data_IF_266813720384
#
_entry.id   IF_266813720384
#
_cell.length_a   1.000
_cell.length_b   1.000
_cell.length_c   1.000
_cell.angle_alpha   90.00
_cell.angle_beta   90.00
_cell.angle_gamma   90.00
#
_symmetry.space_group_name_H-M   'P 1'
#
loop_
_entity.id
_entity.type
_entity.pdbx_description
1 polymer ?
#
# COMPACT_ATOMS: atom_id res chain seq x y z
N UNK A 1 56.88 -63.94 -7.32
CA UNK A 1 56.28 -62.55 -8.08
C UNK A 1 55.04 -62.28 -8.07
N UNK A 2 54.66 -61.44 -6.67
CA UNK A 2 53.56 -61.30 -6.09
C UNK A 2 53.06 -60.18 -6.71
N UNK A 3 51.87 -59.66 -8.06
CA UNK A 3 51.53 -58.86 -8.00
C UNK A 3 50.33 -58.09 -7.37
N UNK A 4 50.55 -56.76 -6.94
CA UNK A 4 49.86 -56.25 -6.06
C UNK A 4 48.82 -55.06 -6.47
N UNK A 5 47.43 -55.94 -6.58
CA UNK A 5 46.51 -54.71 -7.47
C UNK A 5 46.26 -53.97 -6.15
N UNK A 6 46.49 -52.41 -6.52
CA UNK A 6 46.04 -51.20 -5.84
C UNK A 6 44.12 -51.30 -5.65
N UNK A 7 43.54 -51.02 -4.69
CA UNK A 7 42.34 -50.84 -4.25
C UNK A 7 41.69 -49.78 -5.00
N UNK A 8 40.71 -49.79 -5.12
CA UNK A 8 39.93 -48.51 -5.85
C UNK A 8 39.60 -46.89 -5.03
N UNK A 9 40.44 -46.46 -4.12
CA UNK A 9 40.57 -45.38 -3.49
C UNK A 9 40.17 -44.06 -4.16
N UNK A 10 38.59 -43.31 -3.87
CA UNK A 10 37.82 -42.50 -4.13
C UNK A 10 36.84 -41.63 -4.84
N UNK A 11 36.01 -42.77 -4.32
CA UNK A 11 34.24 -41.72 -5.36
C UNK A 11 33.72 -41.32 -4.14
N UNK A 12 33.40 -42.13 -3.56
CA UNK A 12 32.68 -41.91 -1.52
C UNK A 12 32.98 -40.80 -1.42
N UNK A 13 34.31 -40.13 -1.19
CA UNK A 13 34.17 -39.05 -0.34
C UNK A 13 33.83 -37.57 -1.05
N UNK A 14 34.08 -37.88 -2.72
CA UNK A 14 33.67 -36.68 -3.20
C UNK A 14 32.12 -36.43 -3.59
N UNK A 15 31.41 -37.27 -3.30
CA UNK A 15 30.05 -37.39 -3.52
C UNK A 15 29.10 -36.81 -2.45
N UNK A 16 30.01 -36.46 -0.97
CA UNK A 16 29.77 -36.00 0.41
C UNK A 16 29.98 -34.86 0.17
N UNK A 17 30.90 -33.93 -0.38
CA UNK A 17 31.39 -32.50 -0.12
C UNK A 17 30.60 -31.78 -1.55
N UNK A 18 30.20 -32.50 -2.05
CA UNK A 18 29.48 -32.34 -3.58
C UNK A 18 28.05 -31.48 -2.66
N UNK A 19 27.36 -32.42 -2.26
CA UNK A 19 25.96 -32.97 -1.85
C UNK A 19 25.79 -31.21 -0.52
N UNK A 20 27.36 -31.10 0.00
CA UNK A 20 27.27 -30.15 1.08
C UNK A 20 27.33 -29.05 -0.02
N UNK A 21 28.27 -28.42 -0.52
CA UNK A 21 28.05 -27.37 -1.06
C UNK A 21 26.92 -27.19 -2.00
N UNK A 22 26.44 -27.96 -2.18
CA UNK A 22 25.00 -27.58 -3.22
C UNK A 22 23.87 -27.29 -1.57
N UNK A 23 23.84 -27.95 -1.21
CA UNK A 23 23.18 -27.78 0.29
C UNK A 23 23.64 -25.85 1.12
N UNK A 24 24.32 -25.88 1.00
CA UNK A 24 24.85 -24.55 1.33
C UNK A 24 24.58 -23.74 0.14
N UNK A 25 24.80 -23.28 -0.71
CA UNK A 25 24.00 -22.58 -1.64
C UNK A 25 22.90 -22.68 -1.71
N UNK A 26 21.97 -23.75 -1.61
CA UNK A 26 20.36 -23.69 -1.68
C UNK A 26 19.70 -22.79 -0.63
N UNK A 27 20.78 -23.32 0.92
CA UNK A 27 20.48 -22.37 1.65
C UNK A 27 20.64 -20.49 1.45
N UNK A 28 22.09 -20.22 1.22
CA UNK A 28 22.47 -19.04 0.72
C UNK A 28 21.29 -18.02 -0.10
N UNK A 29 20.37 -18.97 -1.40
CA UNK A 29 19.69 -18.38 -2.04
C UNK A 29 18.27 -18.14 -1.57
N UNK A 30 17.59 -19.16 -0.78
CA UNK A 30 16.40 -19.17 0.29
C UNK A 30 17.06 -17.89 1.19
N UNK A 31 17.85 -17.92 2.05
CA UNK A 31 18.13 -16.56 2.59
C UNK A 31 18.22 -15.37 1.64
N UNK A 32 18.40 -15.31 0.51
CA UNK A 32 19.41 -14.33 0.02
C UNK A 32 16.89 -14.01 -0.49
N UNK A 33 16.44 -14.91 -1.17
CA UNK A 33 15.32 -14.23 -1.22
C UNK A 33 14.60 -13.58 -0.42
N UNK A 34 14.58 -14.39 0.77
CA UNK A 34 13.84 -14.12 2.28
C UNK A 34 14.16 -12.18 2.37
N UNK A 35 15.25 -12.06 2.17
CA UNK A 35 15.88 -10.84 2.89
C UNK A 35 15.53 -9.78 1.80
N UNK A 36 15.37 -10.41 0.25
CA UNK A 36 15.20 -9.58 -0.32
C UNK A 36 13.45 -9.21 -0.24
N UNK A 37 13.06 -9.86 0.24
CA UNK A 37 11.16 -9.34 0.15
C UNK A 37 11.28 -9.49 0.84
N UNK A 38 11.89 -9.57 2.25
CA UNK A 38 11.53 -8.60 3.43
C UNK A 38 12.09 -6.72 3.45
N UNK A 39 12.86 -6.54 2.64
CA UNK A 39 13.69 -5.40 2.32
C UNK A 39 12.19 -4.58 1.33
N UNK A 40 12.00 -5.27 0.62
CA UNK A 40 10.99 -4.86 -0.61
C UNK A 40 9.57 -4.60 0.70
N UNK A 41 9.13 -5.36 1.02
CA UNK A 41 8.17 -4.81 1.60
C UNK A 41 8.29 -3.67 3.01
N UNK A 42 9.57 -4.07 3.90
CA UNK A 42 9.38 -2.61 4.43
C UNK A 42 9.85 -1.29 3.40
N UNK A 43 10.11 -1.49 2.42
CA UNK A 43 10.76 -0.17 1.59
C UNK A 43 9.43 0.60 0.83
N UNK A 44 8.32 -0.22 0.84
CA UNK A 44 6.87 -0.67 0.36
C UNK A 44 6.10 -0.01 1.43
N UNK A 45 6.78 -0.30 2.65
CA UNK A 45 5.54 -0.37 3.94
C UNK A 45 4.93 1.16 3.64
N UNK A 46 3.41 1.34 3.77
CA UNK A 46 2.94 2.92 3.77
C UNK A 46 2.74 3.41 5.18
N UNK A 47 3.23 4.53 4.97
CA UNK A 47 3.12 5.47 6.15
C UNK A 47 1.93 6.31 5.79
N UNK A 48 0.53 6.69 6.65
CA UNK A 48 -0.69 7.56 6.28
C UNK A 48 -0.28 8.94 6.95
N UNK A 49 -0.48 9.55 6.37
CA UNK A 49 -0.71 10.93 6.43
C UNK A 49 -2.02 11.61 6.14
N UNK A 50 -2.91 12.45 7.18
CA UNK A 50 -3.88 13.16 6.19
C UNK A 50 -3.56 14.60 6.08
N UNK A 51 -3.76 15.10 4.97
CA UNK A 51 -3.65 16.62 4.76
C UNK A 51 -4.68 17.39 5.13
N UNK A 52 -5.95 16.93 4.32
CA UNK A 52 -7.00 17.49 5.00
C UNK A 52 -8.42 16.30 5.58
N UNK A 53 -9.07 17.16 6.32
CA UNK A 53 -10.16 16.45 6.83
C UNK A 53 -11.68 17.51 6.52
N UNK A 54 -12.59 17.36 6.54
CA UNK A 54 -13.95 18.00 6.90
C UNK A 54 -15.21 17.03 7.34
N UNK A 55 -15.90 17.84 7.65
CA UNK A 55 -17.03 17.04 8.36
C UNK A 55 -18.58 16.98 7.76
N UNK A 56 -19.58 15.97 6.89
CA UNK A 56 -20.67 16.67 6.97
C UNK A 56 -21.74 17.90 8.11
N UNK A 57 -22.05 18.81 7.81
CA UNK A 57 -22.86 19.43 8.45
C UNK A 57 -23.95 18.92 8.53
N UNK A 58 -24.64 19.40 10.17
CA UNK A 58 -26.46 18.80 9.95
C UNK A 58 -27.35 19.11 9.53
N UNK A 59 -27.06 20.71 8.44
CA UNK A 59 -28.18 20.97 7.28
C UNK A 59 -27.89 19.92 6.05
N UNK A 60 -27.25 18.13 5.93
CA UNK A 60 -27.32 17.86 4.73
C UNK A 60 -27.49 16.71 5.57
N UNK A 61 -28.44 15.67 5.18
CA UNK A 61 -28.58 14.31 5.74
C UNK A 61 -28.70 13.86 4.60
N UNK A 62 -28.46 12.48 5.05
CA UNK A 62 -28.35 11.16 3.74
C UNK A 62 -29.21 10.06 4.14
N UNK A 63 -29.60 9.24 3.12
CA UNK A 63 -30.84 8.57 3.49
C UNK A 63 -30.03 7.21 4.29
N UNK A 64 -28.90 7.39 4.62
CA UNK A 64 -28.68 6.34 5.98
C UNK A 64 -28.48 7.12 7.48
N UNK A 65 -28.54 8.41 7.64
CA UNK A 65 -29.33 8.75 8.82
C UNK A 65 -27.65 9.04 9.07
N UNK A 66 -26.31 9.18 8.77
CA UNK A 66 -25.14 8.91 9.71
C UNK A 66 -24.53 9.98 8.84
N UNK A 67 -23.66 10.48 10.06
CA UNK A 67 -22.68 11.78 9.91
C UNK A 67 -21.52 10.64 8.58
N UNK A 68 -21.06 11.90 8.00
CA UNK A 68 -20.18 11.54 6.59
C UNK A 68 -18.90 12.50 6.94
N UNK A 69 -17.75 11.93 6.42
CA UNK A 69 -16.66 12.52 6.26
C UNK A 69 -16.50 12.52 5.22
N UNK A 70 -15.31 13.59 4.91
CA UNK A 70 -14.12 13.70 3.83
C UNK A 70 -12.95 13.56 3.84
N UNK A 71 -11.94 13.41 3.72
CA UNK A 71 -10.35 13.54 3.99
C UNK A 71 -9.63 13.23 2.67
N UNK A 72 -8.75 14.21 2.50
CA UNK A 72 -7.74 14.05 1.93
C UNK A 72 -6.38 13.66 2.22
N UNK A 73 -5.79 12.16 1.42
CA UNK A 73 -4.68 11.85 2.53
C UNK A 73 -3.58 11.27 1.32
N UNK A 74 -2.42 11.54 2.29
CA UNK A 74 -0.78 11.29 1.40
C UNK A 74 -0.85 9.48 2.07
N UNK A 75 -0.27 8.77 1.44
CA UNK A 75 0.39 7.78 1.43
C UNK A 75 2.01 7.22 1.22
N UNK A 76 2.61 7.72 2.08
CA UNK A 76 3.90 7.82 1.50
C UNK A 76 5.26 6.41 1.91
N UNK A 77 5.60 5.80 0.91
CA UNK A 77 6.65 4.94 1.28
C UNK A 77 8.26 5.80 0.77
N UNK A 78 8.80 4.55 1.25
CA UNK A 78 10.13 5.11 0.70
C UNK A 78 10.55 5.34 -1.00
N UNK A 79 9.25 4.35 -1.95
CA UNK A 79 9.57 4.05 -3.19
C UNK A 79 8.33 5.10 -3.95
N UNK A 80 7.66 5.73 -3.58
CA UNK A 80 6.53 6.58 -4.14
C UNK A 80 5.09 7.12 -2.94
N UNK A 81 5.23 8.57 -3.11
CA UNK A 81 3.89 9.06 -2.73
C UNK A 81 2.55 8.64 -3.88
N UNK A 82 1.21 8.24 -3.12
CA UNK A 82 0.11 8.28 -3.35
C UNK A 82 -1.10 9.25 -3.03
N UNK A 83 -1.79 9.70 -3.48
CA UNK A 83 -2.72 10.73 -3.13
C UNK A 83 -4.07 10.17 -3.25
N UNK A 84 -4.59 9.84 -2.10
CA UNK A 84 -6.08 9.48 -1.88
C UNK A 84 -7.10 10.65 -1.43
N UNK A 85 -8.05 10.82 -2.02
CA UNK A 85 -9.54 11.42 -1.11
C UNK A 85 -10.64 10.01 -0.69
N UNK A 86 -10.61 10.57 0.28
CA UNK A 86 -12.27 9.79 1.16
C UNK A 86 -13.16 10.41 1.10
N UNK A 87 -14.52 9.73 1.06
CA UNK A 87 -15.70 10.13 1.68
C UNK A 87 -16.34 8.55 2.27
N UNK A 88 -16.81 8.93 3.25
CA UNK A 88 -17.66 7.83 4.14
C UNK A 88 -17.87 8.08 5.27
N UNK A 89 -18.60 7.16 6.17
CA UNK A 89 -19.39 7.13 7.47
C UNK A 89 -18.32 7.15 8.38
N UNK A 90 -17.16 6.21 8.41
CA UNK A 90 -16.08 5.92 9.21
C UNK A 90 -15.04 6.89 9.43
N UNK A 91 -14.88 8.21 10.34
CA UNK A 91 -13.42 8.60 10.98
C UNK A 91 -12.32 8.36 11.24
N UNK A 92 -12.02 6.98 11.16
CA UNK A 92 -10.92 6.47 11.39
C UNK A 92 -10.24 6.44 9.57
N UNK A 93 -11.45 6.12 8.74
CA UNK A 93 -10.94 6.32 7.42
C UNK A 93 -10.23 4.87 6.97
N UNK A 94 -10.68 3.65 7.74
CA UNK A 94 -10.39 2.63 7.71
C UNK A 94 -11.00 2.05 6.28
N UNK A 95 -12.57 2.48 6.07
CA UNK A 95 -13.70 1.47 5.23
C UNK A 95 -14.01 2.85 5.02
N UNK A 96 -14.40 2.83 2.91
CA UNK A 96 -15.41 3.83 2.81
C UNK A 96 -15.44 4.11 1.50
N UNK A 97 -15.45 5.12 0.66
CA UNK A 97 -15.24 4.58 -0.55
C UNK A 97 -13.65 6.20 -0.60
N UNK A 98 -12.74 5.02 -1.59
CA UNK A 98 -11.92 6.17 -1.78
C UNK A 98 -11.49 6.09 -3.28
N UNK A 99 -10.95 7.42 -3.56
CA UNK A 99 -10.36 7.73 -5.03
C UNK A 99 -8.86 8.21 -5.54
N UNK A 100 -7.98 7.35 -5.85
CA UNK A 100 -6.71 8.07 -6.21
C UNK A 100 -6.70 9.14 -6.96
N UNK A 101 -6.18 10.23 -6.71
CA UNK A 101 -5.74 11.52 -7.02
C UNK A 101 -4.03 12.00 -7.62
N UNK A 102 -4.36 11.79 -9.00
CA UNK A 102 -2.76 11.91 -9.58
C UNK A 102 -2.98 13.13 -10.20
N UNK A 103 -2.91 14.53 -9.53
CA UNK A 103 -3.21 15.74 -10.50
C UNK A 103 -1.77 16.27 -9.65
N UNK A 104 -0.54 16.67 -10.76
CA UNK A 104 0.94 17.77 -9.85
C UNK A 104 0.38 18.44 -8.67
N UNK A 105 1.43 18.66 -8.25
CA UNK A 105 1.31 19.57 -6.71
C UNK A 105 -0.07 19.30 -5.83
N UNK A 106 -0.50 18.22 -5.95
CA UNK A 106 -1.39 18.02 -5.06
C UNK A 106 -1.60 18.04 -3.79
N UNK A 107 0.02 17.69 -2.97
CA UNK A 107 0.36 18.03 -1.47
C UNK A 107 0.85 19.36 -0.97
N UNK A 108 1.77 20.02 -1.95
CA UNK A 108 2.16 21.60 -1.42
C UNK A 108 0.66 22.48 -1.61
N UNK A 109 -0.88 21.94 -2.60
CA UNK A 109 -1.17 22.97 -2.60
C UNK A 109 -2.69 21.75 -2.06
N UNK A 110 -3.27 21.58 -0.80
CA UNK A 110 -3.85 20.41 -0.54
C UNK A 110 -5.43 21.18 -0.66
N UNK A 111 -6.72 20.68 -0.26
CA UNK A 111 -8.18 21.08 -0.45
C UNK A 111 -7.98 22.42 0.38
N UNK A 112 -8.42 23.56 -0.42
CA UNK A 112 -8.97 24.87 0.07
C UNK A 112 -10.60 25.00 0.22
N UNK A 113 -11.35 24.09 0.20
CA UNK A 113 -13.03 23.89 0.33
C UNK A 113 -13.70 22.52 0.40
N UNK A 114 -14.89 22.74 0.52
CA UNK A 114 -15.58 21.23 0.83
C UNK A 114 -17.41 21.89 0.68
N UNK A 115 -17.47 21.47 -0.38
CA UNK A 115 -19.08 21.78 -0.60
C UNK A 115 -20.34 20.57 -0.55
N UNK A 116 -21.13 20.83 1.02
CA UNK A 116 -21.89 19.40 1.12
C UNK A 116 -23.08 19.69 0.52
N UNK A 117 -23.59 18.52 -0.28
CA UNK A 117 -25.03 19.03 -0.94
C UNK A 117 -25.85 17.29 -0.71
N UNK A 118 -27.03 17.25 -0.92
CA UNK A 118 -27.68 16.17 -1.00
C UNK A 118 -27.48 15.62 -1.88
N UNK A 119 -26.60 15.46 -2.96
CA UNK A 119 -26.17 15.03 -4.23
C UNK A 119 -24.96 14.10 -3.97
N UNK A 120 -24.26 14.83 -2.98
CA UNK A 120 -23.03 14.53 -2.62
C UNK A 120 -21.73 15.40 -2.22
N UNK A 121 -20.49 15.51 -2.25
CA UNK A 121 -19.78 16.53 -1.89
C UNK A 121 -18.87 16.89 -2.83
N UNK A 122 -18.76 17.79 -2.85
CA UNK A 122 -17.68 18.45 -3.91
C UNK A 122 -16.47 19.20 -3.43
N UNK A 123 -15.38 19.07 -3.48
CA UNK A 123 -13.87 19.27 -2.88
C UNK A 123 -13.10 19.95 -4.07
N UNK A 124 -12.50 21.13 -3.84
CA UNK A 124 -11.90 22.30 -4.30
C UNK A 124 -10.50 22.20 -3.90
N UNK A 125 -9.25 21.60 -4.76
CA UNK A 125 -8.03 22.08 -4.46
C UNK A 125 -7.48 23.35 -4.60
N UNK A 126 -6.59 23.50 -4.06
CA UNK A 126 -5.79 24.75 -4.69
C UNK A 126 -5.25 24.79 -5.89
N UNK A 127 -5.18 23.68 -5.98
CA UNK A 127 -4.41 23.40 -7.51
C UNK A 127 -5.14 23.96 -8.70
N UNK A 128 -6.60 24.15 -8.28
CA UNK A 128 -7.41 24.72 -8.97
C UNK A 128 -8.65 23.24 -9.81
N UNK A 129 -7.93 21.92 -9.12
CA UNK A 129 -9.10 20.97 -9.51
C UNK A 129 -10.13 20.94 -8.39
N UNK A 130 -11.30 20.10 -9.10
CA UNK A 130 -12.99 20.21 -8.47
C UNK A 130 -12.66 18.79 -8.66
N UNK A 131 -13.37 18.08 -7.46
CA UNK A 131 -13.28 16.51 -7.41
C UNK A 131 -15.15 16.88 -6.95
N UNK A 132 -15.99 16.22 -7.95
CA UNK A 132 -17.46 15.64 -7.00
C UNK A 132 -17.46 14.01 -6.81
N UNK A 133 -17.95 13.76 -6.03
CA UNK A 133 -18.24 12.27 -5.21
C UNK A 133 -19.67 12.37 -5.11
N UNK A 134 -20.56 11.53 -6.03
CA UNK A 134 -21.84 12.11 -5.80
C UNK A 134 -21.88 10.50 -4.64
N UNK A 135 -23.01 10.98 -3.41
CA UNK A 135 -23.91 10.32 -2.63
C UNK A 135 -23.75 8.93 -2.35
N UNK A 136 -24.27 8.49 -3.31
CA UNK A 136 -24.37 7.05 -4.26
C UNK A 136 -23.17 6.41 -4.00
N UNK A 137 -21.79 6.94 -4.28
CA UNK A 137 -20.55 6.02 -4.42
C UNK A 137 -20.19 6.07 -3.00
N UNK A 138 -20.68 6.38 -1.68
CA UNK A 138 -19.94 6.53 -0.44
C UNK A 138 -21.17 6.18 0.90
N UNK A 139 -22.70 6.27 0.36
CA UNK A 139 -23.54 6.29 1.16
C UNK A 139 -23.80 4.59 1.39
N UNK A 140 -24.40 4.12 2.06
CA UNK A 140 -24.83 2.55 2.51
C UNK A 140 -23.92 1.89 2.22
N UNK A 141 -22.83 2.10 2.28
CA UNK A 141 -21.41 0.81 2.39
C UNK A 141 -21.55 0.16 1.10
N UNK A 142 -20.20 -0.65 0.84
CA UNK A 142 -20.47 -1.72 0.04
C UNK A 142 -19.09 -2.54 0.48
#
# INVERSE_FOLDING_TARGET
>A
MAVRTPAPTGTRDQAGRWLRRLGLLATGLVAGVVLCAGAMIALNWPTRQTLYTDRQPVTVAYNDESSHVVAFIRYHSLLEDTYRLYAGRDPSLHYGHFIEVNFADAADQPVTSTQWTREGVRVRFGTGHDLFIPAAAFVGGR
#
